data_IF_620452558323
#
_entry.id   IF_620452558323
#
_cell.length_a   1.000
_cell.length_b   1.000
_cell.length_c   1.000
_cell.angle_alpha   90.00
_cell.angle_beta   90.00
_cell.angle_gamma   90.00
#
_symmetry.space_group_name_H-M   'P 1'
#
loop_
_entity.id
_entity.type
_entity.pdbx_description
1 polymer ?
#
# COMPACT_ATOMS: atom_id res chain seq x y z
N UNK A 1 -21.14 -2.14 -19.04
CA UNK A 1 -21.24 -0.61 -18.45
C UNK A 1 -20.44 0.52 -19.20
N UNK A 2 -20.94 1.09 -19.73
CA UNK A 2 -20.64 2.41 -20.24
C UNK A 2 -20.19 3.67 -19.48
N UNK A 3 -19.42 3.95 -18.87
CA UNK A 3 -19.30 4.89 -18.15
C UNK A 3 -18.43 6.10 -18.27
N UNK A 4 -18.44 5.94 -20.27
CA UNK A 4 -17.53 7.82 -20.69
C UNK A 4 -18.36 8.52 -20.59
N UNK A 5 -19.92 8.25 -20.11
CA UNK A 5 -20.66 9.23 -19.89
C UNK A 5 -20.79 10.03 -18.74
N UNK A 6 -20.20 9.49 -17.60
CA UNK A 6 -19.76 9.88 -16.24
C UNK A 6 -18.87 10.49 -15.87
N UNK A 7 -19.00 11.83 -15.04
CA UNK A 7 -18.27 12.39 -14.72
C UNK A 7 -18.43 12.68 -12.88
N UNK A 8 -17.48 12.57 -12.42
CA UNK A 8 -17.31 11.86 -10.98
C UNK A 8 -16.00 13.10 -10.17
N UNK A 9 -16.79 13.48 -9.58
CA UNK A 9 -15.69 15.01 -8.40
C UNK A 9 -15.90 14.16 -7.03
N UNK A 10 -14.95 14.27 -6.34
CA UNK A 10 -14.87 13.40 -4.80
C UNK A 10 -14.28 14.95 -3.91
N UNK A 11 -15.42 14.68 -2.82
CA UNK A 11 -14.85 15.95 -2.20
C UNK A 11 -14.73 14.87 -0.65
N UNK A 12 -13.17 14.79 0.05
CA UNK A 12 -13.35 14.44 1.41
C UNK A 12 -12.87 15.17 2.54
N UNK A 13 -14.13 15.25 3.74
CA UNK A 13 -13.60 16.55 4.45
C UNK A 13 -13.78 15.73 5.55
N UNK A 14 -12.51 16.00 6.61
CA UNK A 14 -12.17 15.33 7.64
C UNK A 14 -12.80 16.07 8.76
N UNK A 15 -13.21 15.54 9.78
CA UNK A 15 -14.11 16.20 10.86
C UNK A 15 -13.37 15.78 12.18
N UNK A 16 -13.59 16.00 13.31
CA UNK A 16 -13.23 15.24 14.79
C UNK A 16 -13.37 13.81 15.12
N UNK A 17 -14.58 13.76 14.54
CA UNK A 17 -15.04 11.71 14.68
C UNK A 17 -15.42 11.30 13.82
N UNK A 18 -15.12 12.13 12.61
CA UNK A 18 -16.15 11.57 11.66
C UNK A 18 -15.61 12.17 9.84
N UNK A 19 -15.03 11.49 8.63
CA UNK A 19 -14.51 11.55 7.20
C UNK A 19 -15.89 11.67 6.81
N UNK A 20 -16.38 12.77 5.88
CA UNK A 20 -17.20 12.74 4.96
C UNK A 20 -16.64 12.89 3.78
N UNK A 21 -17.15 11.64 3.44
CA UNK A 21 -16.89 11.98 1.11
C UNK A 21 -18.33 12.08 0.38
N UNK A 22 -18.29 13.12 -0.32
CA UNK A 22 -19.18 13.78 -0.83
C UNK A 22 -18.96 13.47 -2.61
N UNK A 23 -19.69 12.63 -3.07
CA UNK A 23 -19.37 12.35 -4.51
C UNK A 23 -20.81 13.08 -5.31
N UNK A 24 -20.31 14.31 -5.80
CA UNK A 24 -20.76 14.85 -7.16
C UNK A 24 -20.83 14.25 -8.45
N UNK A 25 -21.96 13.69 -8.97
CA UNK A 25 -21.75 13.14 -10.78
C UNK A 25 -22.86 13.50 -11.06
N UNK A 26 -21.87 14.03 -12.32
CA UNK A 26 -22.94 14.34 -13.54
C UNK A 26 -22.98 12.98 -14.64
N UNK A 27 -24.27 12.75 -15.02
CA UNK A 27 -24.30 11.29 -16.10
C UNK A 27 -24.91 11.40 -17.03
N UNK A 28 -24.83 11.09 -18.22
CA UNK A 28 -25.78 11.51 -19.39
C UNK A 28 -26.98 10.50 -19.51
N UNK A 29 -26.85 9.78 -18.73
CA UNK A 29 -28.04 8.62 -19.02
C UNK A 29 -28.26 8.17 -17.40
N UNK A 30 -29.41 7.17 -17.54
CA UNK A 30 -29.45 6.58 -15.81
C UNK A 30 -28.82 5.02 -15.99
N UNK A 31 -28.46 4.64 -14.66
CA UNK A 31 -27.50 4.24 -14.61
C UNK A 31 -27.97 3.08 -12.99
N UNK A 32 -28.09 2.12 -13.15
CA UNK A 32 -28.93 0.93 -11.79
C UNK A 32 -27.40 0.36 -11.43
N UNK A 33 -27.40 0.40 -9.95
CA UNK A 33 -26.65 -0.52 -9.17
C UNK A 33 -25.20 0.08 -9.60
N UNK A 34 -25.11 1.47 -9.83
CA UNK A 34 -23.24 1.37 -10.22
C UNK A 34 -22.60 1.36 -9.16
N UNK A 35 -21.17 0.56 -9.51
CA UNK A 35 -20.42 0.33 -8.32
C UNK A 35 -18.99 1.68 -8.00
N UNK A 36 -19.33 2.56 -7.21
CA UNK A 36 -18.46 3.83 -7.36
C UNK A 36 -17.51 3.48 -6.01
N UNK A 37 -15.69 3.48 -6.61
CA UNK A 37 -15.11 2.99 -5.43
C UNK A 37 -14.58 4.61 -5.24
N UNK A 38 -14.37 4.66 -3.87
CA UNK A 38 -13.65 5.35 -3.20
C UNK A 38 -12.44 4.76 -2.40
N UNK A 39 -11.52 5.65 -2.19
CA UNK A 39 -9.90 4.86 -2.10
C UNK A 39 -9.78 5.46 -1.02
N UNK A 40 -8.62 5.41 -0.32
CA UNK A 40 -7.76 5.33 0.94
C UNK A 40 -8.24 6.67 1.84
N UNK A 41 -9.21 6.19 2.50
CA UNK A 41 -10.44 7.10 3.23
C UNK A 41 -9.36 7.26 4.53
N UNK A 42 -9.39 8.08 5.62
CA UNK A 42 -8.04 8.52 6.83
C UNK A 42 -8.89 8.05 7.70
N UNK A 43 -9.35 6.84 8.03
CA UNK A 43 -9.99 5.65 8.59
C UNK A 43 -9.74 4.22 9.18
N UNK A 44 -9.79 3.65 10.09
CA UNK A 44 -9.78 2.49 9.89
C UNK A 44 -11.27 1.69 9.77
N UNK A 45 -10.65 0.54 8.50
CA UNK A 45 -11.32 -0.38 8.48
C UNK A 45 -12.47 -1.39 9.14
N UNK A 46 -13.24 -1.27 9.17
CA UNK A 46 -14.82 -2.08 9.84
C UNK A 46 -15.74 -2.85 9.00
N UNK A 47 -16.13 -3.92 9.62
CA UNK A 47 -17.12 -4.64 9.05
C UNK A 47 -18.42 -4.06 9.83
N UNK A 48 -18.68 -3.19 10.75
CA UNK A 48 -19.69 -2.80 11.45
C UNK A 48 -20.14 -1.76 10.84
N UNK A 49 -21.68 -1.89 10.04
CA UNK A 49 -22.20 -1.26 9.03
C UNK A 49 -23.24 0.07 9.89
N UNK A 50 -23.04 0.27 11.18
CA UNK A 50 -23.20 1.02 11.93
C UNK A 50 -22.72 2.26 11.79
N UNK A 51 -21.26 2.01 11.31
CA UNK A 51 -19.87 3.04 11.58
C UNK A 51 -20.16 4.43 10.52
N UNK A 52 -21.08 3.86 9.18
CA UNK A 52 -21.10 4.43 8.19
C UNK A 52 -22.82 4.91 7.60
N UNK A 53 -22.74 6.22 7.55
CA UNK A 53 -24.09 6.86 7.42
C UNK A 53 -23.94 6.97 5.71
N UNK A 54 -25.59 6.65 5.30
CA UNK A 54 -25.52 6.85 3.21
C UNK A 54 -26.41 7.87 2.61
N UNK A 55 -26.12 8.57 2.22
CA UNK A 55 -27.53 8.91 1.85
C UNK A 55 -26.81 9.35 -0.14
N UNK A 56 -27.96 9.03 -0.68
CA UNK A 56 -28.39 8.76 -2.08
C UNK A 56 -27.21 7.85 -2.44
N UNK A 57 -26.86 6.83 -1.95
CA UNK A 57 -26.69 5.66 -2.19
C UNK A 57 -27.15 4.75 -1.47
N UNK A 58 -27.46 3.38 -2.23
CA UNK A 58 -28.19 2.11 -1.56
C UNK A 58 -27.56 1.40 -0.22
N UNK A 59 -26.17 1.14 -0.48
CA UNK A 59 -25.13 0.55 0.44
C UNK A 59 -23.41 1.01 0.03
N UNK A 60 -22.44 0.62 1.06
CA UNK A 60 -21.26 0.60 0.95
C UNK A 60 -21.01 -0.81 1.61
N UNK A 61 -19.90 -0.51 0.71
CA UNK A 61 -18.75 -2.07 0.95
C UNK A 61 -17.71 -1.84 1.35
N UNK A 62 -17.10 -2.36 2.84
CA UNK A 62 -16.17 -2.03 3.24
C UNK A 62 -14.92 -2.83 2.45
N UNK A 63 -13.98 -2.38 2.72
CA UNK A 63 -12.80 -2.70 1.86
C UNK A 63 -11.37 -2.38 2.03
N UNK A 64 -10.96 -3.20 3.21
CA UNK A 64 -9.78 -2.66 4.19
C UNK A 64 -8.51 -2.44 3.12
N UNK A 65 -8.07 -1.62 2.63
CA UNK A 65 -6.56 -1.25 1.74
C UNK A 65 -5.63 -1.96 2.47
N UNK A 66 -4.96 -2.26 1.25
CA UNK A 66 -4.27 -3.56 1.58
C UNK A 66 -2.81 -3.72 1.88
N UNK A 67 -2.61 -2.30 2.11
CA UNK A 67 -1.18 -1.35 2.09
C UNK A 67 -1.24 -0.72 3.34
N UNK A 68 -1.98 0.32 3.21
CA UNK A 68 -2.48 1.84 4.31
C UNK A 68 -3.17 0.82 5.93
N UNK A 69 -4.10 -0.42 5.52
CA UNK A 69 -4.76 -0.73 6.62
C UNK A 69 -6.13 0.41 6.65
N UNK A 70 -6.15 1.30 5.83
CA UNK A 70 -7.13 2.35 5.39
C UNK A 70 -8.26 2.07 5.01
N UNK A 71 -9.68 2.69 5.18
CA UNK A 71 -10.48 2.42 4.92
C UNK A 71 -10.89 2.89 3.30
N UNK A 72 -10.71 1.79 2.60
CA UNK A 72 -11.83 1.68 0.87
C UNK A 72 -13.31 1.40 0.90
N UNK A 73 -13.46 1.61 -0.13
CA UNK A 73 -15.21 0.68 -0.19
C UNK A 73 -15.43 1.12 -1.75
N UNK A 74 -16.67 0.40 -2.31
CA UNK A 74 -17.81 0.48 -3.11
C UNK A 74 -18.84 1.13 -2.53
N UNK A 75 -19.71 2.17 -2.98
CA UNK A 75 -20.28 3.02 -3.33
C UNK A 75 -21.66 2.05 -3.96
N UNK A 76 -22.87 1.72 -3.63
CA UNK A 76 -23.28 1.11 -4.90
C UNK A 76 -24.76 2.35 -5.06
N UNK A 77 -25.22 2.40 -5.79
CA UNK A 77 -25.82 3.84 -6.38
C UNK A 77 -26.71 3.55 -7.75
N UNK A 78 -27.90 3.93 -7.33
CA UNK A 78 -28.71 4.34 -8.53
C UNK A 78 -28.15 5.71 -9.11
N UNK A 79 -27.97 5.96 -10.53
CA UNK A 79 -27.92 7.53 -11.01
C UNK A 79 -28.94 7.83 -11.84
N UNK A 80 -29.67 9.12 -12.07
CA UNK A 80 -30.88 9.79 -12.75
C UNK A 80 -29.49 10.54 -14.02
N UNK A 81 -29.94 10.53 -15.13
CA UNK A 81 -29.48 11.53 -15.79
C UNK A 81 -29.21 12.92 -15.81
N UNK A 82 -28.21 13.71 -15.53
CA UNK A 82 -27.87 15.03 -15.17
C UNK A 82 -27.37 14.47 -13.34
N UNK A 83 -27.11 15.42 -12.56
CA UNK A 83 -26.42 15.79 -11.53
C UNK A 83 -26.92 15.10 -10.43
N UNK A 84 -26.45 14.14 -9.62
CA UNK A 84 -26.28 13.18 -8.62
C UNK A 84 -25.55 14.23 -7.63
N UNK A 85 -25.73 13.86 -6.10
CA UNK A 85 -25.05 14.07 -5.15
C UNK A 85 -25.38 12.38 -4.61
N UNK A 86 -24.09 11.86 -3.66
CA UNK A 86 -23.86 11.24 -2.45
C UNK A 86 -23.13 11.59 -1.57
N UNK A 87 -23.60 11.08 -0.20
CA UNK A 87 -22.52 11.06 0.99
C UNK A 87 -22.40 10.25 1.14
N UNK A 88 -21.33 10.06 2.29
CA UNK A 88 -20.92 8.57 2.72
C UNK A 88 -20.60 9.01 4.55
N UNK A 89 -20.57 9.27 5.14
CA UNK A 89 -20.07 9.22 6.59
C UNK A 89 -19.20 8.46 7.38
N UNK A 90 -18.37 8.25 7.36
CA UNK A 90 -17.23 7.23 8.08
C UNK A 90 -17.15 7.60 9.20
N UNK A 91 -17.12 6.59 10.40
CA UNK A 91 -16.90 6.90 11.70
C UNK A 91 -16.13 6.13 12.91
N UNK A 92 -15.55 5.44 12.07
CA UNK A 92 -14.54 4.88 12.65
C UNK A 92 -13.50 5.68 13.48
N UNK A 93 -12.59 4.90 13.90
CA UNK A 93 -11.12 5.40 14.61
C UNK A 93 -10.32 6.00 13.77
N UNK A 94 -9.54 7.48 13.81
CA UNK A 94 -9.08 8.10 12.80
C UNK A 94 -8.11 7.31 12.24
N UNK A 95 -7.07 7.15 11.08
CA UNK A 95 -5.96 6.76 10.69
C UNK A 95 -5.35 7.65 9.73
N UNK A 96 -4.19 8.05 10.17
CA UNK A 96 -3.42 8.62 9.06
C UNK A 96 -3.21 8.15 7.77
N UNK A 97 -3.69 9.01 6.61
CA UNK A 97 -3.19 8.48 5.46
C UNK A 97 -1.31 8.24 5.39
N UNK A 98 -1.07 7.04 4.70
CA UNK A 98 0.38 7.07 4.92
C UNK A 98 0.76 6.27 3.59
N UNK A 99 1.43 7.49 3.34
CA UNK A 99 2.62 7.53 1.99
C UNK A 99 3.31 6.00 2.23
N UNK A 100 3.07 5.37 1.04
CA UNK A 100 3.87 3.59 1.84
C UNK A 100 4.94 3.19 0.82
N UNK A 101 5.17 4.52 -0.07
CA UNK A 101 6.00 4.14 -1.07
C UNK A 101 7.86 4.49 -0.41
N UNK A 102 8.76 3.25 -0.29
CA UNK A 102 9.88 3.62 0.22
C UNK A 102 10.75 3.35 -0.66
N UNK A 103 11.41 4.45 -0.92
CA UNK A 103 12.80 4.58 -2.09
C UNK A 103 13.36 3.86 -1.39
N UNK A 104 14.30 3.14 -2.52
CA UNK A 104 15.22 1.90 -2.40
C UNK A 104 16.23 2.46 -3.25
N UNK A 105 17.74 2.94 -3.10
CA UNK A 105 18.86 3.36 -3.59
C UNK A 105 17.87 4.77 -4.34
N UNK A 106 18.24 4.72 -5.53
CA UNK A 106 18.18 5.70 -6.06
C UNK A 106 16.65 5.90 -7.27
N UNK A 107 16.27 4.74 -7.38
CA UNK A 107 15.63 4.62 -8.44
C UNK A 107 14.31 3.37 -8.74
N UNK A 108 15.04 2.88 -7.44
CA UNK A 108 13.55 1.59 -7.17
C UNK A 108 13.06 2.06 -5.98
N UNK A 109 11.66 1.62 -5.87
CA UNK A 109 10.43 1.66 -4.76
C UNK A 109 10.14 0.57 -4.08
N UNK A 110 9.62 0.39 -2.90
CA UNK A 110 9.08 -0.54 -2.51
C UNK A 110 7.18 0.27 -1.35
N UNK A 111 6.21 -0.95 -1.60
CA UNK A 111 5.49 -0.27 -0.53
C UNK A 111 5.35 -2.03 0.04
N UNK A 112 5.41 -1.84 1.83
CA UNK A 112 6.19 -2.41 2.81
C UNK A 112 4.58 -2.52 3.12
N UNK A 113 4.08 -4.40 3.74
CA UNK A 113 2.65 -4.56 3.96
C UNK A 113 3.23 -5.11 4.96
N UNK A 114 2.76 -5.02 6.80
CA UNK A 114 2.98 -5.79 7.47
C UNK A 114 1.49 -6.77 7.87
N UNK A 115 1.21 -7.87 8.00
CA UNK A 115 0.10 -8.48 8.12
C UNK A 115 0.63 -10.28 9.59
N UNK A 116 0.01 -10.35 10.35
CA UNK A 116 -0.07 -11.46 10.89
C UNK A 116 1.49 -11.69 11.32
N UNK A 117 2.59 -10.69 11.72
CA UNK A 117 3.55 -11.09 11.94
C UNK A 117 4.99 -11.41 10.95
N UNK A 118 4.73 -10.86 9.66
CA UNK A 118 5.10 -11.28 8.70
C UNK A 118 5.32 -9.86 7.45
N UNK A 119 6.35 -9.51 7.37
CA UNK A 119 6.68 -8.14 6.61
C UNK A 119 6.73 -8.75 4.98
N UNK A 120 6.03 -7.98 4.36
CA UNK A 120 5.78 -8.44 2.49
C UNK A 120 6.35 -7.11 1.64
N UNK A 121 7.25 -7.09 1.13
CA UNK A 121 7.67 -5.54 0.41
C UNK A 121 7.35 -6.17 -1.19
N UNK A 122 6.87 -5.24 -2.10
CA UNK A 122 6.53 -5.21 -3.36
C UNK A 122 7.22 -4.02 -4.03
N UNK A 123 8.32 -4.65 -4.77
CA UNK A 123 9.14 -3.58 -5.24
C UNK A 123 8.73 -3.18 -6.83
N UNK A 124 9.28 -2.08 -7.26
CA UNK A 124 9.20 -1.48 -8.69
C UNK A 124 9.61 -0.41 -8.77
N UNK A 125 10.10 0.20 -9.90
CA UNK A 125 10.66 1.38 -10.23
C UNK A 125 9.67 1.47 -11.40
N UNK A 126 9.35 2.82 -11.29
CA UNK A 126 8.89 4.28 -12.11
C UNK A 126 9.38 4.62 -13.53
N UNK A 127 10.64 3.74 -13.42
CA UNK A 127 11.44 4.22 -14.61
C UNK A 127 11.18 3.61 -15.92
N UNK A 128 10.86 4.27 -16.87
CA UNK A 128 10.90 3.44 -18.19
C UNK A 128 11.66 2.45 -18.79
N UNK A 129 12.71 2.48 -17.94
CA UNK A 129 13.77 1.48 -18.47
C UNK A 129 14.10 0.34 -17.11
N UNK A 130 14.83 -0.91 -17.33
CA UNK A 130 14.84 -1.82 -15.99
C UNK A 130 16.05 -0.95 -15.05
N UNK A 131 16.28 -1.18 -14.17
CA UNK A 131 17.25 -1.16 -13.29
C UNK A 131 17.31 -2.06 -12.04
N UNK A 132 18.84 -2.22 -11.66
CA UNK A 132 19.22 -3.04 -10.38
C UNK A 132 19.16 -2.74 -9.42
N UNK A 133 18.81 -3.10 -8.31
CA UNK A 133 18.31 -2.97 -6.99
C UNK A 133 19.32 -3.57 -6.26
N UNK A 134 20.41 -3.09 -5.76
CA UNK A 134 21.23 -3.98 -4.42
C UNK A 134 20.59 -3.81 -3.20
N UNK A 135 20.50 -5.30 -2.98
CA UNK A 135 20.12 -5.47 -1.41
C UNK A 135 21.11 -7.03 -0.72
N UNK A 136 21.07 -6.70 0.44
CA UNK A 136 21.82 -6.90 1.47
C UNK A 136 21.22 -7.30 2.79
N UNK A 137 20.31 -8.51 2.63
CA UNK A 137 19.90 -8.43 4.29
C UNK A 137 19.96 -8.90 5.07
N UNK A 138 19.91 -8.61 6.69
CA UNK A 138 20.64 -8.44 8.02
C UNK A 138 20.89 -10.17 7.78
N UNK A 139 22.48 -10.62 8.59
CA UNK A 139 22.54 -12.15 8.64
C UNK A 139 21.78 -13.37 9.07
N UNK A 140 20.73 -13.01 9.86
CA UNK A 140 19.95 -13.69 10.76
C UNK A 140 18.64 -13.47 10.37
N UNK A 141 18.42 -13.06 9.32
CA UNK A 141 16.92 -12.28 8.52
C UNK A 141 16.72 -13.82 7.71
N UNK A 142 15.42 -14.39 7.67
CA UNK A 142 15.73 -15.17 6.55
C UNK A 142 14.12 -14.45 5.69
N UNK A 143 15.18 -14.15 4.94
CA UNK A 143 14.20 -12.77 3.88
C UNK A 143 14.22 -13.74 2.03
N UNK A 144 13.15 -13.41 1.77
CA UNK A 144 12.81 -14.37 0.23
C UNK A 144 12.05 -13.31 -0.48
N UNK A 145 12.64 -13.36 -2.06
CA UNK A 145 12.68 -12.70 -3.29
C UNK A 145 11.63 -13.94 -3.72
N UNK A 146 10.61 -13.35 -4.60
CA UNK A 146 9.48 -13.84 -4.90
C UNK A 146 9.85 -13.17 -6.65
N UNK A 147 10.62 -13.00 -7.31
CA UNK A 147 10.27 -13.01 -9.10
C UNK A 147 8.89 -13.11 -9.58
N UNK A 148 9.01 -11.96 -10.22
CA UNK A 148 7.56 -11.88 -10.80
C UNK A 148 6.86 -12.92 -11.89
N UNK A 149 8.22 -13.30 -12.56
CA UNK A 149 8.38 -14.27 -13.88
C UNK A 149 8.76 -15.54 -13.11
N UNK A 150 9.09 -15.97 -11.80
CA UNK A 150 9.58 -17.40 -11.61
C UNK A 150 8.68 -17.95 -10.70
N UNK A 151 8.21 -19.32 -10.56
CA UNK A 151 7.82 -20.31 -9.38
C UNK A 151 8.52 -20.67 -9.05
N UNK A 152 9.14 -19.57 -7.49
CA UNK A 152 9.80 -20.17 -6.47
C UNK A 152 10.17 -19.00 -5.90
N UNK A 153 10.23 -19.21 -4.08
CA UNK A 153 11.07 -18.36 -3.65
C UNK A 153 12.77 -18.58 -4.13
N UNK A 154 13.52 -17.32 -3.80
CA UNK A 154 14.77 -17.28 -4.04
C UNK A 154 15.18 -17.11 -2.66
N UNK A 155 15.83 -17.64 -1.75
CA UNK A 155 16.52 -16.92 -0.05
C UNK A 155 17.38 -15.89 -0.97
N UNK A 156 17.63 -14.77 0.12
CA UNK A 156 17.82 -13.40 -0.23
C UNK A 156 19.20 -13.72 1.23
N UNK A 157 20.82 -14.38 0.38
CA UNK A 157 21.59 -14.23 1.89
C UNK A 157 22.88 -13.45 1.19
N UNK A 158 23.26 -12.61 1.97
CA UNK A 158 24.40 -11.54 1.30
C UNK A 158 23.93 -10.45 0.72
N UNK A 159 24.79 -10.05 -0.15
CA UNK A 159 24.63 -8.95 -1.43
C UNK A 159 23.75 -9.94 -2.23
N UNK A 160 22.55 -9.19 -3.06
CA UNK A 160 21.99 -10.13 -3.92
C UNK A 160 21.82 -8.89 -5.15
N UNK A 161 21.83 -8.64 -6.02
CA UNK A 161 21.33 -7.83 -6.86
C UNK A 161 20.17 -8.39 -7.76
N UNK A 162 19.18 -7.38 -7.81
CA UNK A 162 17.54 -7.76 -8.46
C UNK A 162 17.45 -6.71 -9.16
N UNK A 163 17.08 -7.52 -10.57
CA UNK A 163 17.16 -6.20 -11.60
C UNK A 163 14.88 -6.46 -11.81
N UNK A 164 14.82 -4.87 -11.98
CA UNK A 164 13.46 -4.60 -11.75
C UNK A 164 13.16 -3.99 -13.02
N UNK A 165 12.46 -4.96 -14.13
CA UNK A 165 11.97 -4.30 -15.25
C UNK A 165 10.50 -3.74 -14.99
N UNK A 166 10.26 -2.35 -16.04
CA UNK A 166 9.14 -1.51 -15.83
C UNK A 166 7.51 -2.22 -15.68
N UNK A 167 6.93 -1.60 -14.82
CA UNK A 167 5.67 -2.97 -15.23
C UNK A 167 5.63 -4.46 -13.97
N UNK A 168 6.51 -5.02 -13.91
CA UNK A 168 6.90 -5.66 -12.74
C UNK A 168 7.09 -5.72 -11.83
N UNK A 169 6.17 -6.27 -10.52
CA UNK A 169 6.37 -6.13 -9.05
C UNK A 169 6.74 -7.38 -8.08
N UNK A 170 8.10 -7.42 -8.43
CA UNK A 170 8.39 -8.75 -7.55
C UNK A 170 8.38 -8.13 -6.07
N UNK A 171 8.72 -9.44 -5.40
CA UNK A 171 8.30 -9.51 -3.94
C UNK A 171 9.30 -9.96 -3.14
N UNK A 172 9.86 -9.07 -1.86
CA UNK A 172 10.73 -9.73 -0.90
C UNK A 172 9.80 -9.93 0.18
N UNK A 173 9.78 -11.15 0.99
CA UNK A 173 8.96 -11.63 2.34
C UNK A 173 10.40 -11.63 2.98
N UNK A 174 9.71 -10.97 4.72
CA UNK A 174 10.77 -11.24 6.01
C UNK A 174 11.71 -10.55 6.05
N UNK A 175 11.11 -8.91 5.11
CA UNK A 175 12.13 -7.78 5.97
C UNK A 175 11.16 -6.96 5.87
N UNK A 176 11.61 -6.33 7.57
CA UNK A 176 10.03 -4.66 7.85
C UNK A 176 10.52 -3.53 6.96
N UNK A 177 9.96 -2.89 6.63
CA UNK A 177 9.91 -1.22 6.08
C UNK A 177 11.70 -0.79 6.69
N UNK A 178 12.30 -0.83 7.45
CA UNK A 178 13.22 -0.43 8.31
C UNK A 178 14.39 -1.44 7.61
N UNK A 179 14.05 -2.74 8.00
CA UNK A 179 15.32 -3.55 7.35
C UNK A 179 15.58 -3.09 5.61
N UNK A 180 14.47 -3.41 4.99
CA UNK A 180 14.67 -3.23 3.58
C UNK A 180 15.42 -1.75 3.38
N UNK A 181 14.76 -0.71 3.82
CA UNK A 181 15.71 0.67 3.55
C UNK A 181 17.14 0.25 4.35
N UNK A 182 17.20 -0.48 4.91
CA UNK A 182 18.83 -0.74 5.17
C UNK A 182 19.61 -1.43 4.65
N UNK A 183 19.28 -2.62 4.19
CA UNK A 183 19.70 -3.68 2.91
C UNK A 183 19.92 -3.22 2.11
N UNK A 184 19.24 -1.96 1.24
CA UNK A 184 18.88 -1.24 -0.13
C UNK A 184 19.63 0.20 0.40
N UNK A 185 21.10 0.34 0.67
CA UNK A 185 21.40 1.72 0.85
C UNK A 185 22.21 2.17 -0.47
N UNK A 186 21.75 3.37 -0.51
CA UNK A 186 22.25 4.23 -1.88
C UNK A 186 24.07 4.01 -1.54
N UNK A 187 24.74 3.62 -2.75
CA UNK A 187 26.05 3.20 -3.26
C UNK A 187 27.22 3.92 -2.31
N UNK A 188 26.96 4.89 -1.65
CA UNK A 188 27.61 5.83 -1.01
C UNK A 188 27.94 5.32 0.50
N UNK A 189 27.08 4.26 1.20
CA UNK A 189 27.86 3.80 2.50
C UNK A 189 27.17 1.86 2.70
N UNK A 190 27.63 1.49 1.84
CA UNK A 190 28.13 -0.28 1.84
C UNK A 190 29.19 -0.17 2.53
N UNK A 191 28.95 -0.04 4.30
CA UNK A 191 30.22 -0.91 4.85
C UNK A 191 29.03 -2.39 5.59
N UNK A 192 30.14 -3.42 4.81
CA UNK A 192 29.39 -4.69 5.25
C UNK A 192 28.95 -4.53 6.65
N UNK A 193 28.36 -5.42 7.01
CA UNK A 193 27.61 -5.76 8.56
C UNK A 193 28.71 -6.48 8.98
N UNK A 194 30.26 -5.58 9.24
CA UNK A 194 30.99 -6.32 10.30
C UNK A 194 30.04 -6.86 11.65
N UNK A 195 30.17 -8.72 12.02
CA UNK A 195 29.44 -8.76 13.33
C UNK A 195 30.52 -7.43 14.54
N UNK A 196 30.62 -6.68 15.19
CA UNK A 196 31.35 -6.12 15.94
C UNK A 196 31.78 -7.03 17.36
N UNK A 197 33.15 -7.24 17.19
CA UNK A 197 34.03 -8.26 17.89
C UNK A 197 33.07 -8.08 19.49
N UNK A 198 33.10 -10.22 19.67
CA UNK A 198 32.43 -9.89 20.90
C UNK A 198 34.15 -10.03 21.62
N UNK A 199 33.79 -9.25 22.83
CA UNK A 199 35.13 -9.06 23.73
C UNK A 199 35.19 -9.91 24.43
N UNK A 200 36.52 -10.63 23.81
CA UNK A 200 37.24 -11.39 25.06
C UNK A 200 37.13 -11.15 26.12
N UNK A 201 36.32 -11.98 27.13
CA UNK A 201 36.56 -11.89 28.46
C UNK A 201 37.68 -12.57 29.16
N UNK A 202 39.00 -11.97 29.33
CA UNK A 202 40.40 -12.20 29.96
C UNK A 202 40.57 -11.33 31.05
N UNK A 203 39.45 -11.99 32.37
CA UNK A 203 40.50 -11.81 33.40
C UNK A 203 40.49 -12.68 34.18
N UNK A 204 41.68 -13.89 34.31
CA UNK A 204 42.71 -13.31 35.19
C UNK A 204 42.70 -14.04 36.49
N UNK A 205 42.99 -14.73 36.16
CA UNK A 205 43.75 -15.86 37.91
C UNK A 205 43.94 -14.76 38.99
#
# INVERSE_FOLDING_TARGET
LDTRGIEVRTLVEEKTETTAVTLEIESTSNFQNLALAVWNLPRAYTEDSNQFLLQGAERFLPVRAPFTGNLNGILIADLKKGKNQMTLEVKTDSRPLQFLDVQLGKTAYAKVLDRGGESTAYLFTPAEIPVDLEIAPPLETEAQLFPSNYEGPIPLRGLNTIRLDPGQCPRVVGLSREELQKACPDRKTFKAWQVEDIPSISGRD
#
